data_IF_707096140378
#
_entry.id   IF_707096140378
#
_cell.length_a   1.000
_cell.length_b   1.000
_cell.length_c   1.000
_cell.angle_alpha   90.00
_cell.angle_beta   90.00
_cell.angle_gamma   90.00
#
_symmetry.space_group_name_H-M   'P 1'
#
loop_
_entity.id
_entity.type
_entity.pdbx_description
1 polymer ?
#
# COMPACT_ATOMS: atom_id res chain seq x y z
N UNK A 1 -11.56 -3.91 -14.68
CA UNK A 1 -13.20 -4.33 -14.47
C UNK A 1 -12.58 -5.24 -12.73
N UNK A 2 -13.35 -4.70 -11.50
CA UNK A 2 -13.08 -5.01 -10.44
C UNK A 2 -13.43 -5.96 -9.85
N UNK A 3 -13.33 -7.03 -9.04
CA UNK A 3 -13.81 -7.96 -8.18
C UNK A 3 -14.42 -9.22 -9.08
N UNK A 4 -13.59 -10.51 -9.27
CA UNK A 4 -14.08 -11.38 -9.80
C UNK A 4 -14.81 -12.56 -8.70
N UNK A 5 -15.91 -13.28 -8.51
CA UNK A 5 -16.03 -13.98 -7.50
C UNK A 5 -16.00 -15.44 -7.99
N UNK A 6 -15.14 -15.90 -7.87
CA UNK A 6 -14.51 -17.45 -8.07
C UNK A 6 -15.26 -18.35 -7.68
N UNK A 7 -15.86 -19.85 -7.87
CA UNK A 7 -16.17 -21.06 -7.55
C UNK A 7 -15.25 -21.78 -7.66
N UNK A 8 -14.36 -22.07 -6.66
CA UNK A 8 -13.83 -23.15 -6.54
C UNK A 8 -13.95 -24.80 -6.30
N UNK A 9 -15.24 -24.64 -4.97
CA UNK A 9 -15.98 -26.50 -5.26
C UNK A 9 -17.29 -25.90 -4.98
N UNK A 10 -18.22 -26.69 -4.93
CA UNK A 10 -19.24 -26.40 -4.54
C UNK A 10 -19.92 -25.56 -3.32
N UNK A 11 -19.16 -25.81 -2.44
CA UNK A 11 -19.02 -25.10 -0.96
C UNK A 11 -18.32 -24.03 -1.02
N UNK A 12 -16.94 -23.80 -1.62
CA UNK A 12 -16.50 -22.75 -1.20
C UNK A 12 -15.98 -21.99 -2.63
N UNK A 13 -15.69 -20.17 -1.74
CA UNK A 13 -15.98 -19.39 -2.95
C UNK A 13 -14.91 -18.55 -2.61
N UNK A 14 -14.23 -17.59 -4.28
CA UNK A 14 -13.16 -16.70 -3.36
C UNK A 14 -13.56 -15.39 -4.28
N UNK A 15 -13.73 -14.29 -3.87
CA UNK A 15 -13.98 -12.79 -4.33
C UNK A 15 -12.32 -12.27 -4.75
N UNK A 16 -12.51 -12.16 -5.72
CA UNK A 16 -10.93 -11.87 -6.15
C UNK A 16 -10.51 -10.67 -6.46
N UNK A 17 -9.96 -9.45 -5.50
CA UNK A 17 -10.01 -8.32 -5.84
C UNK A 17 -8.61 -7.82 -5.64
N UNK A 18 -8.41 -6.22 -4.81
CA UNK A 18 -7.13 -5.70 -4.35
C UNK A 18 -6.91 -6.56 -3.26
N UNK A 19 -7.52 -7.11 -1.97
CA UNK A 19 -7.69 -8.04 -1.25
C UNK A 19 -8.35 -9.47 -1.36
N UNK A 20 -8.02 -10.30 -1.30
CA UNK A 20 -8.79 -11.51 -1.50
C UNK A 20 -9.70 -12.02 -0.42
N UNK A 21 -11.17 -12.25 -0.91
CA UNK A 21 -11.72 -12.79 1.04
C UNK A 21 -12.43 -14.14 -0.05
N UNK A 22 -12.92 -14.89 1.16
CA UNK A 22 -13.13 -16.21 0.74
C UNK A 22 -14.53 -16.52 1.37
N UNK A 23 -15.45 -17.76 1.09
CA UNK A 23 -16.58 -18.20 2.22
C UNK A 23 -16.61 -19.65 1.59
N UNK A 24 -17.68 -20.14 2.80
CA UNK A 24 -17.27 -21.55 2.87
C UNK A 24 -19.20 -21.78 3.34
N UNK A 25 -19.85 -22.76 2.75
CA UNK A 25 -20.94 -22.96 2.90
C UNK A 25 -21.47 -24.23 3.15
N UNK A 26 -21.18 -24.90 4.40
CA UNK A 26 -22.29 -25.50 4.97
C UNK A 26 -23.54 -25.35 5.38
N UNK A 27 -23.55 -26.80 5.82
CA UNK A 27 -25.36 -27.14 6.04
C UNK A 27 -26.01 -26.30 6.96
N UNK A 28 -25.28 -25.58 8.28
CA UNK A 28 -25.79 -24.76 8.78
C UNK A 28 -26.24 -23.24 8.78
N UNK A 29 -24.70 -22.72 7.68
CA UNK A 29 -24.75 -21.41 7.52
C UNK A 29 -22.95 -21.20 7.16
N UNK A 30 -22.86 -19.82 6.94
CA UNK A 30 -21.53 -19.23 6.07
C UNK A 30 -20.21 -18.85 7.04
N UNK A 31 -19.17 -19.50 6.66
CA UNK A 31 -17.93 -18.77 7.06
C UNK A 31 -17.69 -17.92 6.12
N UNK A 32 -16.97 -16.62 6.41
CA UNK A 32 -16.61 -15.42 5.44
C UNK A 32 -14.92 -15.42 6.42
N UNK A 33 -13.91 -15.87 5.16
CA UNK A 33 -12.21 -15.55 5.21
C UNK A 33 -12.12 -13.94 4.84
N UNK A 34 -11.74 -13.46 6.06
CA UNK A 34 -11.32 -11.99 5.45
C UNK A 34 -12.40 -10.91 5.35
N UNK A 35 -12.39 -9.89 5.48
CA UNK A 35 -13.63 -8.98 4.85
C UNK A 35 -13.35 -7.87 4.10
N UNK A 36 -12.40 -7.76 2.99
CA UNK A 36 -11.83 -6.66 2.30
C UNK A 36 -11.46 -5.42 3.04
N UNK A 37 -11.08 -4.58 1.97
CA UNK A 37 -10.03 -3.27 2.11
C UNK A 37 -11.11 -1.96 2.58
N UNK A 38 -12.85 -2.02 2.78
CA UNK A 38 -13.63 -1.07 2.70
C UNK A 38 -15.39 -1.13 2.67
N UNK A 39 -15.64 -0.54 3.00
CA UNK A 39 -16.78 -0.85 3.25
C UNK A 39 -17.78 -0.96 2.47
N UNK A 40 -17.64 -0.61 1.07
CA UNK A 40 -18.10 -0.54 -0.17
C UNK A 40 -17.54 -1.47 -0.58
N UNK A 41 -16.45 -2.64 -0.71
CA UNK A 41 -16.05 -4.14 -1.36
C UNK A 41 -16.65 -5.00 0.04
N UNK A 42 -16.37 -4.43 0.86
CA UNK A 42 -17.52 -5.68 2.01
C UNK A 42 -19.33 -5.73 1.89
N UNK A 43 -19.60 -4.83 1.43
CA UNK A 43 -21.10 -4.79 0.97
C UNK A 43 -21.33 -5.14 -0.49
N UNK A 44 -20.25 -5.48 -1.11
CA UNK A 44 -20.04 -6.16 -2.53
C UNK A 44 -19.94 -7.32 -2.43
N UNK A 45 -18.93 -8.02 -1.42
CA UNK A 45 -18.75 -9.31 -0.80
C UNK A 45 -20.38 -10.12 -0.22
N UNK A 46 -20.85 -9.20 0.59
CA UNK A 46 -22.00 -9.64 1.05
C UNK A 46 -23.34 -9.77 -0.15
N UNK A 47 -23.10 -9.37 -1.14
CA UNK A 47 -24.23 -8.55 -1.57
C UNK A 47 -23.64 -10.50 -3.00
N UNK A 48 -22.29 -10.72 -2.77
CA UNK A 48 -21.91 -11.62 -3.71
C UNK A 48 -22.33 -13.05 -3.33
N UNK A 49 -22.35 -12.95 -2.01
CA UNK A 49 -22.54 -13.95 -1.09
C UNK A 49 -23.84 -14.47 -1.08
N UNK A 50 -24.79 -13.16 -0.85
CA UNK A 50 -26.43 -13.67 -0.82
C UNK A 50 -26.56 -14.16 -2.38
N UNK A 51 -26.01 -13.46 -3.64
CA UNK A 51 -26.27 -14.30 -4.96
C UNK A 51 -26.39 -15.80 -5.39
N UNK A 52 -25.15 -16.23 -3.93
CA UNK A 52 -25.00 -17.48 -3.97
C UNK A 52 -26.29 -18.88 -3.13
N UNK A 53 -26.12 -17.70 -1.82
CA UNK A 53 -27.29 -18.40 -1.01
C UNK A 53 -27.63 -17.67 0.17
N UNK A 54 -28.68 -18.27 0.70
CA UNK A 54 -29.35 -17.25 1.38
C UNK A 54 -29.12 -17.97 2.87
N UNK A 55 -28.71 -18.87 3.27
CA UNK A 55 -28.00 -19.06 4.52
C UNK A 55 -27.22 -18.44 5.66
N UNK A 56 -27.45 -18.33 6.72
CA UNK A 56 -27.01 -16.95 7.74
C UNK A 56 -25.30 -17.15 7.68
N UNK A 57 -24.80 -16.13 7.90
CA UNK A 57 -23.67 -15.71 8.23
C UNK A 57 -23.37 -16.10 9.47
N UNK A 58 -22.48 -17.22 9.85
CA UNK A 58 -22.37 -17.49 11.44
C UNK A 58 -21.05 -16.71 11.74
N UNK A 59 -20.17 -17.10 11.38
CA UNK A 59 -18.61 -16.49 11.65
C UNK A 59 -18.20 -15.87 10.45
N UNK A 60 -17.28 -14.71 10.81
CA UNK A 60 -16.23 -14.37 9.89
C UNK A 60 -14.96 -14.48 10.71
N UNK A 61 -13.87 -14.87 9.81
CA UNK A 61 -12.30 -15.33 10.38
C UNK A 61 -11.28 -14.63 9.84
N UNK A 62 -11.24 -13.71 10.94
CA UNK A 62 -9.72 -13.04 10.10
C UNK A 62 -8.91 -13.52 10.58
N UNK A 63 -7.44 -13.38 8.93
CA UNK A 63 -6.53 -14.45 8.99
C UNK A 63 -5.09 -13.70 9.86
N UNK A 64 -5.26 -12.48 9.61
CA UNK A 64 -4.52 -11.20 10.31
C UNK A 64 -5.14 -10.19 10.51
N UNK A 65 -3.90 -9.43 11.34
CA UNK A 65 -4.12 -8.22 11.79
C UNK A 65 -4.51 -7.05 10.98
N UNK A 66 -3.75 -7.05 9.55
CA UNK A 66 -4.06 -5.66 8.72
C UNK A 66 -5.59 -5.75 8.05
N UNK A 67 -5.41 -4.57 7.92
CA UNK A 67 -6.65 -3.71 7.55
C UNK A 67 -7.70 -3.95 6.58
N UNK A 68 -6.68 -4.38 5.06
CA UNK A 68 -7.31 -4.81 4.18
C UNK A 68 -8.04 -6.36 4.19
N UNK A 69 -8.13 -7.35 5.31
CA UNK A 69 -8.29 -8.28 6.04
C UNK A 69 -9.36 -7.91 6.65
N UNK A 70 -9.46 -6.73 7.14
CA UNK A 70 -10.62 -6.46 8.63
C UNK A 70 -11.57 -5.38 8.47
N UNK A 71 -10.91 -4.54 8.09
CA UNK A 71 -11.83 -3.15 7.60
C UNK A 71 -13.56 -3.51 7.30
N UNK A 72 -13.52 -4.81 6.82
CA UNK A 72 -15.40 -4.83 6.56
C UNK A 72 -16.23 -5.00 7.49
N UNK A 73 -15.16 -5.42 8.70
CA UNK A 73 -15.66 -6.62 9.68
C UNK A 73 -17.40 -6.17 9.78
N UNK A 74 -17.75 -4.86 10.47
CA UNK A 74 -18.73 -4.05 10.59
C UNK A 74 -19.81 -4.33 9.86
N UNK A 75 -19.73 -5.13 8.23
CA UNK A 75 -20.76 -5.35 7.61
C UNK A 75 -21.52 -6.88 8.13
N UNK A 76 -20.25 -7.50 8.31
CA UNK A 76 -21.23 -8.64 8.47
C UNK A 76 -21.17 -9.04 10.15
N UNK A 77 -20.87 -8.03 10.92
CA UNK A 77 -21.40 -7.74 12.48
C UNK A 77 -23.02 -7.39 12.23
N UNK A 78 -23.59 -6.38 11.59
CA UNK A 78 -24.75 -6.39 11.12
C UNK A 78 -25.61 -7.68 10.71
N UNK A 79 -25.24 -8.18 9.68
CA UNK A 79 -25.46 -9.56 9.37
C UNK A 79 -25.91 -10.54 10.51
N UNK A 80 -25.37 -10.60 11.63
CA UNK A 80 -25.43 -11.16 13.02
C UNK A 80 -24.04 -12.21 12.77
N UNK A 81 -22.98 -12.22 12.19
CA UNK A 81 -22.07 -12.94 12.11
C UNK A 81 -20.85 -12.72 13.36
N UNK A 82 -20.91 -13.99 13.98
CA UNK A 82 -19.64 -13.77 15.01
C UNK A 82 -18.16 -13.38 14.34
N UNK A 83 -17.48 -12.62 15.45
CA UNK A 83 -15.53 -12.83 14.81
C UNK A 83 -14.89 -13.16 14.98
N UNK A 84 -13.92 -14.11 14.83
CA UNK A 84 -13.05 -15.01 15.01
C UNK A 84 -11.47 -14.85 14.17
N UNK A 85 -10.87 -14.66 15.71
CA UNK A 85 -8.87 -14.70 15.28
C UNK A 85 -8.28 -15.28 16.08
N UNK A 86 -7.18 -15.18 15.52
CA UNK A 86 -6.21 -15.64 16.76
C UNK A 86 -6.34 -14.81 17.82
N UNK A 87 -5.76 -15.02 19.39
CA UNK A 87 -5.60 -14.18 20.31
C UNK A 87 -4.52 -12.82 19.59
N UNK A 88 -3.40 -13.34 19.11
CA UNK A 88 -2.47 -12.35 18.78
C UNK A 88 -3.01 -11.87 17.44
N UNK A 89 -3.70 -11.94 16.60
CA UNK A 89 -4.60 -11.06 15.78
C UNK A 89 -5.28 -10.27 16.50
N UNK A 90 -6.24 -10.20 17.23
CA UNK A 90 -6.96 -9.14 18.25
C UNK A 90 -6.10 -8.37 18.30
N UNK A 91 -5.03 -8.68 19.36
CA UNK A 91 -3.64 -8.13 20.04
C UNK A 91 -3.05 -7.27 19.06
N UNK A 92 -2.85 -7.63 17.56
CA UNK A 92 -2.19 -6.52 16.71
C UNK A 92 -3.29 -5.74 16.04
N UNK A 93 -4.38 -5.90 15.78
CA UNK A 93 -5.39 -4.94 15.70
C UNK A 93 -5.41 -4.14 16.52
N UNK A 94 -5.15 -3.84 17.71
CA UNK A 94 -5.31 -3.08 18.62
C UNK A 94 -3.50 -2.20 18.61
N UNK A 95 -2.59 -3.11 19.06
CA UNK A 95 -1.46 -2.32 19.19
C UNK A 95 -0.83 -1.36 18.07
N UNK A 96 -1.15 -2.15 16.97
CA UNK A 96 -0.18 -1.57 15.46
C UNK A 96 -0.91 -1.04 14.76
N UNK A 97 -3.15 -0.35 15.15
CA UNK A 97 -3.40 0.51 14.21
C UNK A 97 -3.11 1.66 14.17
N UNK A 98 -2.15 2.40 15.34
CA UNK A 98 -2.05 3.76 14.59
C UNK A 98 -0.57 3.30 13.86
N UNK A 99 0.40 2.46 13.62
CA UNK A 99 0.86 2.00 13.11
C UNK A 99 0.42 2.19 11.47
N UNK A 100 -0.75 1.26 11.26
CA UNK A 100 -1.42 0.81 10.37
C UNK A 100 -1.71 2.27 8.91
N UNK A 101 -2.80 3.03 10.23
CA UNK A 101 -3.14 4.36 9.77
C UNK A 101 -1.55 5.12 8.90
N UNK A 102 -1.02 5.26 10.33
CA UNK A 102 0.55 6.27 9.47
C UNK A 102 0.85 5.89 8.39
N UNK A 103 1.11 4.24 8.18
CA UNK A 103 1.16 3.87 7.01
C UNK A 103 0.84 4.02 5.40
N UNK A 104 -0.52 4.08 5.71
CA UNK A 104 -1.56 4.19 4.61
C UNK A 104 -2.09 5.95 4.88
N UNK A 105 -1.76 6.30 5.82
CA UNK A 105 -1.95 7.66 5.56
C UNK A 105 -0.72 8.74 4.69
N UNK A 106 0.25 7.98 4.42
CA UNK A 106 1.11 8.63 3.72
C UNK A 106 1.14 8.24 1.94
N UNK A 107 0.50 6.92 2.22
CA UNK A 107 -0.11 6.55 1.11
C UNK A 107 -1.37 7.36 0.69
N UNK A 108 -1.77 8.27 1.13
CA UNK A 108 -3.03 9.02 0.28
C UNK A 108 -4.56 8.29 0.68
N UNK A 109 -4.32 7.19 1.86
CA UNK A 109 -5.41 6.13 2.07
C UNK A 109 -6.09 6.58 3.41
N UNK A 110 -7.40 7.01 3.56
CA UNK A 110 -7.48 7.32 4.92
C UNK A 110 -8.38 5.96 5.01
N UNK A 111 -8.03 5.09 6.43
CA UNK A 111 -8.93 3.97 7.03
C UNK A 111 -10.44 4.41 7.64
N UNK A 112 -10.37 6.14 8.26
CA UNK A 112 -11.57 5.99 9.09
C UNK A 112 -10.85 5.03 10.11
N UNK A 113 -12.27 4.91 10.58
CA UNK A 113 -12.88 4.19 11.90
C UNK A 113 -11.94 3.14 11.77
N UNK A 114 -11.48 2.23 13.07
CA UNK A 114 -10.70 1.01 12.94
C UNK A 114 -11.60 0.45 13.26
N UNK A 115 -11.25 -1.16 12.27
CA UNK A 115 -12.02 -2.41 12.26
C UNK A 115 -12.82 -2.75 13.59
N UNK A 116 -14.05 -3.09 13.30
CA UNK A 116 -14.21 -4.09 14.89
C UNK A 116 -13.73 -5.33 15.19
N UNK A 117 -13.35 -5.35 16.47
CA UNK A 117 -12.30 -6.51 16.65
C UNK A 117 -13.23 -7.78 16.68
N UNK A 118 -12.53 -9.23 16.76
CA UNK A 118 -12.85 -10.05 16.96
C UNK A 118 -13.75 -10.88 18.85
N UNK A 119 -14.73 -11.12 18.04
CA UNK A 119 -15.18 -11.54 19.79
C UNK A 119 -14.88 -12.60 20.52
N UNK A 120 -14.51 -13.55 19.51
CA UNK A 120 -13.66 -15.51 19.74
C UNK A 120 -12.18 -14.99 19.48
N UNK A 121 -11.60 -15.37 20.29
CA UNK A 121 -10.42 -15.62 19.84
C UNK A 121 -9.87 -16.85 20.39
N UNK A 122 -8.34 -17.55 19.52
CA UNK A 122 -8.11 -18.91 19.99
C UNK A 122 -6.52 -18.99 20.02
N UNK A 123 -6.11 -19.69 20.46
CA UNK A 123 -4.62 -20.01 20.48
C UNK A 123 -3.94 -21.30 20.14
N UNK A 124 -3.41 -21.79 19.31
CA UNK A 124 -2.88 -22.68 18.68
C UNK A 124 -3.71 -23.28 17.30
N UNK A 125 -5.14 -23.96 17.69
CA UNK A 125 -5.69 -24.61 16.73
C UNK A 125 -6.94 -24.71 17.24
N UNK A 126 -8.06 -24.26 16.30
CA UNK A 126 -9.98 -24.48 16.27
C UNK A 126 -10.24 -24.65 15.46
N UNK A 127 -11.71 -25.14 15.21
CA UNK A 127 -12.21 -25.65 14.92
C UNK A 127 -13.90 -25.12 14.93
N UNK A 128 -14.44 -25.00 13.34
CA UNK A 128 -15.84 -24.18 13.32
C UNK A 128 -16.60 -25.49 13.03
N UNK A 129 -17.67 -25.87 12.87
CA UNK A 129 -18.51 -27.18 12.13
C UNK A 129 -19.85 -26.13 12.07
N UNK A 130 -19.56 -25.89 10.23
CA UNK A 130 -20.72 -25.56 9.69
C UNK A 130 -21.58 -26.32 9.18
N UNK A 131 -22.25 -27.32 9.99
CA UNK A 131 -22.89 -28.22 9.81
C UNK A 131 -22.65 -29.45 9.30
N UNK A 132 -21.29 -30.27 8.76
CA UNK A 132 -20.84 -31.22 8.85
C UNK A 132 -19.88 -30.75 7.98
N UNK A 133 -19.18 -29.58 7.22
CA UNK A 133 -17.99 -29.17 6.97
C UNK A 133 -17.17 -28.74 8.04
N UNK A 134 -16.44 -29.05 8.63
CA UNK A 134 -15.21 -28.61 9.79
C UNK A 134 -14.35 -27.96 9.16
N UNK A 135 -14.11 -26.67 9.50
CA UNK A 135 -13.52 -25.12 9.63
C UNK A 135 -11.96 -25.69 10.56
N UNK A 136 -11.05 -26.08 10.23
CA UNK A 136 -9.60 -26.06 10.92
C UNK A 136 -9.33 -24.62 10.44
N UNK A 137 -8.96 -23.61 11.71
CA UNK A 137 -8.31 -22.46 12.41
C UNK A 137 -7.20 -23.06 13.04
N UNK A 138 -5.77 -22.74 12.46
CA UNK A 138 -4.16 -22.85 12.73
C UNK A 138 -3.04 -21.74 12.42
N UNK A 139 -2.18 -22.04 13.37
CA UNK A 139 -0.95 -20.92 13.24
C UNK A 139 -0.20 -21.73 12.33
N UNK A 140 0.17 -21.77 11.20
CA UNK A 140 1.27 -21.97 10.36
C UNK A 140 2.40 -21.72 10.58
N UNK A 141 2.95 -20.93 11.04
CA UNK A 141 4.03 -20.03 11.38
C UNK A 141 4.31 -18.45 10.94
N UNK A 142 5.48 -18.21 10.93
CA UNK A 142 5.51 -16.63 10.59
C UNK A 142 5.39 -16.77 9.13
N UNK A 143 5.46 -15.32 8.82
CA UNK A 143 5.56 -15.26 7.46
C UNK A 143 5.17 -13.69 6.61
N UNK A 144 4.44 -12.89 6.32
CA UNK A 144 3.93 -11.95 6.13
C UNK A 144 4.08 -11.36 7.31
N UNK A 145 3.22 -11.72 8.33
CA UNK A 145 2.40 -10.95 9.92
C UNK A 145 2.82 -12.36 10.77
N UNK A 146 3.17 -12.15 11.58
CA UNK A 146 3.58 -12.98 13.23
C UNK A 146 2.51 -13.73 13.70
N UNK A 147 0.77 -13.17 13.46
CA UNK A 147 -0.23 -13.43 13.84
C UNK A 147 -1.15 -14.31 12.61
N UNK A 148 -0.43 -14.69 11.61
CA UNK A 148 -0.95 -15.44 10.26
C UNK A 148 -2.17 -16.51 10.53
N UNK A 149 -3.08 -16.76 10.69
CA UNK A 149 -4.15 -17.63 10.57
C UNK A 149 -4.25 -18.62 9.38
N UNK A 150 -3.85 -19.46 9.49
CA UNK A 150 -4.25 -20.74 7.85
C UNK A 150 -5.58 -21.08 8.52
N UNK A 151 -6.82 -21.40 7.58
CA UNK A 151 -7.79 -22.25 7.42
C UNK A 151 -7.62 -23.53 6.38
N UNK A 152 -8.22 -24.38 7.51
CA UNK A 152 -8.19 -25.73 6.46
C UNK A 152 -9.22 -26.17 6.25
N UNK A 153 -9.81 -26.92 5.00
CA UNK A 153 -10.64 -27.79 5.02
C UNK A 153 -10.38 -29.01 4.42
N UNK A 154 -10.11 -30.22 5.44
CA UNK A 154 -9.96 -31.12 4.86
C UNK A 154 -10.80 -32.07 4.02
N UNK A 155 -11.95 -32.09 3.63
CA UNK A 155 -13.10 -32.38 2.87
C UNK A 155 -12.71 -32.13 1.68
N UNK A 156 -12.69 -30.66 1.41
CA UNK A 156 -12.52 -30.30 -0.15
C UNK A 156 -10.61 -30.57 -0.54
N UNK A 157 -10.17 -30.43 0.69
CA UNK A 157 -8.25 -30.20 0.60
C UNK A 157 -7.70 -29.21 0.17
N UNK A 158 -8.35 -28.09 0.75
CA UNK A 158 -8.04 -26.18 0.57
C UNK A 158 -7.69 -25.73 1.62
N UNK A 159 -6.84 -24.82 1.70
CA UNK A 159 -6.31 -23.76 2.72
C UNK A 159 -6.47 -22.60 1.69
N UNK A 160 -7.39 -21.86 3.22
CA UNK A 160 -6.68 -20.49 2.44
C UNK A 160 -5.63 -19.93 3.66
N UNK A 161 -5.19 -18.92 3.31
CA UNK A 161 -3.75 -18.53 3.49
C UNK A 161 -3.24 -17.06 4.38
N UNK A 162 -4.71 -16.40 3.64
CA UNK A 162 -4.12 -15.06 4.17
C UNK A 162 -3.02 -14.77 3.66
N UNK A 163 -2.14 -13.20 4.09
CA UNK A 163 -1.05 -13.04 3.23
C UNK A 163 0.35 -13.97 3.49
N UNK A 164 0.39 -15.11 4.09
CA UNK A 164 1.44 -16.40 3.74
C UNK A 164 1.75 -17.02 2.73
N UNK A 165 0.71 -16.86 2.14
CA UNK A 165 0.88 -16.81 0.24
C UNK A 165 0.32 -15.49 -0.47
N UNK A 166 0.95 -15.01 -1.12
CA UNK A 166 0.56 -13.77 -2.42
C UNK A 166 1.17 -14.06 -3.65
N UNK A 167 0.64 -14.08 -4.64
CA UNK A 167 0.91 -14.41 -5.82
C UNK A 167 0.19 -13.31 -7.24
N UNK A 168 0.44 -13.91 -8.36
CA UNK A 168 0.38 -12.71 -9.60
C UNK A 168 0.93 -11.43 -9.15
N UNK A 169 1.38 -10.97 -8.24
CA UNK A 169 2.72 -10.34 -8.11
C UNK A 169 3.59 -10.63 -7.33
N UNK A 170 5.44 -9.57 -7.24
CA UNK A 170 5.89 -9.66 -6.55
C UNK A 170 5.73 -9.63 -4.92
N UNK A 171 5.91 -10.57 -3.85
CA UNK A 171 5.25 -10.81 -2.81
C UNK A 171 5.46 -9.56 -1.81
N UNK A 172 4.68 -8.54 -0.84
CA UNK A 172 5.35 -7.91 0.01
C UNK A 172 6.15 -8.90 1.09
N UNK A 173 7.11 -8.75 1.48
CA UNK A 173 7.86 -9.51 2.30
C UNK A 173 7.80 -8.86 3.93
N UNK A 174 6.67 -8.67 4.11
CA UNK A 174 6.60 -7.74 5.00
C UNK A 174 6.66 -6.05 5.00
N UNK A 175 6.00 -4.96 6.19
CA UNK A 175 6.55 -3.75 6.11
C UNK A 175 7.88 -3.06 5.92
N UNK A 176 8.53 -2.44 5.12
CA UNK A 176 9.70 -1.98 5.24
C UNK A 176 10.31 -1.87 6.50
N UNK A 177 9.79 -1.10 7.10
CA UNK A 177 10.23 0.13 8.24
C UNK A 177 10.21 -0.44 9.79
N UNK A 178 9.53 -1.63 9.43
CA UNK A 178 9.04 -2.53 11.01
C UNK A 178 9.88 -3.70 10.81
N UNK A 179 9.65 -4.59 12.30
CA UNK A 179 9.96 -5.97 12.89
C UNK A 179 8.84 -6.53 12.75
N UNK A 180 8.80 -6.92 10.97
CA UNK A 180 7.67 -8.12 10.67
C UNK A 180 8.13 -8.36 9.10
N UNK A 181 7.63 -9.64 9.12
CA UNK A 181 7.91 -10.32 7.73
C UNK A 181 8.92 -11.10 7.56
N UNK A 182 9.77 -11.06 6.62
CA UNK A 182 10.78 -11.84 6.51
C UNK A 182 12.40 -11.42 7.01
N UNK A 183 12.66 -12.52 7.93
CA UNK A 183 13.88 -11.63 9.01
C UNK A 183 14.77 -12.48 8.28
N UNK A 184 15.09 -13.68 7.44
CA UNK A 184 16.31 -13.76 6.98
C UNK A 184 16.66 -15.49 7.94
N UNK A 185 15.77 -15.61 8.33
CA UNK A 185 15.83 -16.75 9.73
C UNK A 185 14.98 -18.29 9.20
N UNK A 186 14.36 -17.80 7.46
CA UNK A 186 14.02 -19.27 7.52
C UNK A 186 12.73 -20.05 7.64
N UNK A 187 11.81 -18.81 8.57
CA UNK A 187 10.47 -19.53 8.66
C UNK A 187 9.76 -18.90 7.82
N UNK A 188 9.51 -18.50 7.28
CA UNK A 188 8.31 -18.11 6.31
C UNK A 188 8.78 -19.38 5.18
N UNK A 189 9.76 -19.60 4.30
CA UNK A 189 10.08 -20.71 4.22
C UNK A 189 9.28 -21.80 5.02
N UNK A 190 9.78 -21.80 6.20
CA UNK A 190 9.12 -23.29 6.69
C UNK A 190 7.68 -23.40 7.41
N UNK A 191 6.87 -22.29 6.89
CA UNK A 191 5.30 -21.94 7.29
C UNK A 191 5.22 -22.55 5.61
N UNK A 192 5.65 -22.10 4.46
CA UNK A 192 4.91 -22.37 3.51
C UNK A 192 5.37 -23.79 3.14
N UNK A 193 6.25 -24.51 3.97
CA UNK A 193 6.18 -26.37 3.84
C UNK A 193 5.90 -26.54 4.50
N UNK A 194 4.91 -26.36 5.87
CA UNK A 194 3.62 -26.84 6.81
C UNK A 194 2.49 -26.73 6.21
N UNK A 195 2.12 -25.72 5.30
CA UNK A 195 1.09 -25.39 4.36
C UNK A 195 1.45 -26.20 3.50
N UNK A 196 2.29 -26.72 3.09
CA UNK A 196 2.26 -27.74 1.46
C UNK A 196 2.40 -29.50 2.41
N UNK A 197 2.74 -29.76 2.72
CA UNK A 197 2.45 -30.53 3.73
C UNK A 197 1.14 -31.47 4.32
N UNK A 198 0.14 -30.41 4.38
CA UNK A 198 -1.06 -30.64 4.51
C UNK A 198 -1.55 -31.23 2.80
N UNK A 199 -1.31 -30.83 1.90
CA UNK A 199 -0.82 -31.95 0.22
C UNK A 199 -2.59 -31.06 -0.04
N UNK A 200 -2.40 -29.69 0.03
CA UNK A 200 -3.74 -28.49 -0.34
C UNK A 200 -3.91 -29.09 -1.74
N UNK A 201 -5.14 -29.14 -2.56
CA UNK A 201 -5.34 -29.21 -3.93
C UNK A 201 -5.02 -27.47 -4.37
N UNK A 202 -5.00 -27.03 -3.68
CA UNK A 202 -5.51 -25.61 -3.97
C UNK A 202 -5.41 -24.75 -2.70
N UNK A 203 -4.39 -23.70 -2.88
CA UNK A 203 -4.04 -22.54 -1.58
C UNK A 203 -5.25 -21.39 -2.30
N UNK A 204 -5.75 -20.80 -1.46
CA UNK A 204 -6.59 -19.38 -1.79
C UNK A 204 -5.99 -18.51 -0.74
N UNK A 205 -4.84 -17.83 -1.68
CA UNK A 205 -4.29 -16.39 -1.12
C UNK A 205 -4.93 -15.65 -0.61
N UNK A 206 -4.37 -14.72 0.26
CA UNK A 206 -4.43 -13.16 0.82
C UNK A 206 -4.47 -11.94 -0.64
N UNK A 207 -3.88 -12.59 -1.39
CA UNK A 207 -3.91 -11.76 -2.24
C UNK A 207 -3.55 -12.42 -3.75
N UNK A 208 -4.24 -11.89 -5.26
CA UNK A 208 -3.91 -12.40 -6.23
C UNK A 208 -4.69 -13.93 -6.63
N UNK A 209 -4.02 -14.48 -8.04
CA UNK A 209 -4.91 -15.52 -7.96
C UNK A 209 -4.68 -17.06 -7.57
N UNK A 210 -5.60 -17.81 -7.65
CA UNK A 210 -5.14 -19.33 -6.73
C UNK A 210 -3.69 -20.05 -7.01
N UNK A 211 -2.87 -20.46 -6.11
CA UNK A 211 -2.35 -20.79 -5.72
C UNK A 211 -1.52 -22.60 -5.72
N UNK A 212 -0.69 -22.65 -6.55
CA UNK A 212 -0.70 -24.40 -6.17
C UNK A 212 1.13 -24.41 -6.30
N UNK A 213 1.41 -26.20 -6.38
CA UNK A 213 2.94 -25.92 -6.22
C UNK A 213 4.30 -24.86 -7.01
N UNK A 214 3.51 -24.46 -8.09
CA UNK A 214 4.24 -23.51 -9.35
C UNK A 214 4.34 -22.22 -8.15
N UNK A 215 3.05 -22.27 -7.86
CA UNK A 215 3.49 -20.76 -7.45
C UNK A 215 4.18 -19.98 -5.98
N UNK A 216 4.04 -21.78 -5.11
CA UNK A 216 4.67 -21.66 -3.42
C UNK A 216 6.39 -21.77 -4.14
N UNK A 217 6.53 -22.34 -5.09
CA UNK A 217 7.87 -22.51 -5.19
C UNK A 217 8.58 -21.49 -6.04
N UNK A 218 7.75 -20.61 -6.67
CA UNK A 218 8.14 -19.47 -6.97
C UNK A 218 8.63 -18.26 -5.68
N UNK A 219 7.68 -18.45 -4.69
CA UNK A 219 7.45 -17.74 -3.14
C UNK A 219 8.73 -17.81 -2.56
N UNK A 220 9.08 -19.39 -2.60
CA UNK A 220 10.29 -19.89 -2.12
C UNK A 220 11.01 -19.69 -2.64
N UNK A 221 11.55 -19.37 -4.22
CA UNK A 221 12.13 -19.18 -5.04
C UNK A 221 13.15 -18.14 -4.78
N UNK A 222 12.36 -17.10 -4.92
CA UNK A 222 12.04 -15.40 -4.27
C UNK A 222 12.78 -15.11 -3.01
N UNK A 223 11.96 -15.43 -2.47
CA UNK A 223 12.72 -15.46 -0.66
C UNK A 223 14.17 -16.20 -0.63
N UNK A 224 14.48 -17.41 -1.20
CA UNK A 224 15.87 -17.95 -0.91
C UNK A 224 16.81 -16.78 -1.94
N UNK A 225 16.50 -16.16 -2.83
CA UNK A 225 17.37 -15.24 -3.61
C UNK A 225 17.51 -13.90 -2.69
N UNK A 226 16.46 -13.67 -2.15
CA UNK A 226 17.13 -11.97 -1.71
C UNK A 226 17.27 -12.45 -0.11
N UNK A 227 17.23 -13.66 0.45
CA UNK A 227 17.35 -14.39 1.58
C UNK A 227 19.27 -14.03 1.26
N UNK A 228 19.67 -14.95 0.91
CA UNK A 228 20.85 -15.27 0.03
C UNK A 228 21.91 -14.23 -0.28
N UNK A 229 21.07 -13.55 -1.58
CA UNK A 229 22.02 -12.33 -1.99
C UNK A 229 22.75 -11.08 -1.07
N UNK A 230 21.08 -10.54 -0.04
CA UNK A 230 21.38 -9.69 1.15
C UNK A 230 22.57 -10.14 2.12
N UNK A 231 22.35 -11.68 2.00
CA UNK A 231 22.94 -12.24 3.78
C UNK A 231 24.63 -12.49 3.28
N UNK A 232 24.96 -12.60 1.94
CA UNK A 232 26.17 -12.25 0.71
C UNK A 232 27.08 -10.70 1.48
N UNK A 233 26.11 -9.84 1.27
CA UNK A 233 26.60 -8.75 1.20
C UNK A 233 26.81 -8.20 2.12
N UNK A 234 25.86 -8.19 3.59
CA UNK A 234 26.05 -8.38 4.99
C UNK A 234 27.25 -9.27 5.58
N UNK A 235 26.84 -10.00 5.50
CA UNK A 235 28.32 -11.09 5.59
C UNK A 235 29.86 -9.97 4.79
N UNK A 236 29.58 -9.11 4.42
CA UNK A 236 30.72 -8.41 3.69
C UNK A 236 30.92 -7.03 4.48
N UNK A 237 30.55 -6.76 5.59
CA UNK A 237 30.33 -5.53 6.56
C UNK A 237 29.52 -4.71 5.34
N UNK A 238 28.71 -5.00 4.21
CA UNK A 238 28.03 -3.65 3.65
C UNK A 238 26.82 -3.01 4.44
N UNK A 239 26.83 -1.88 4.17
CA UNK A 239 25.72 -0.77 4.28
C UNK A 239 24.51 -1.16 3.56
N UNK A 240 23.38 -0.40 3.64
CA UNK A 240 22.23 -0.88 3.20
C UNK A 240 22.10 -0.37 1.43
N UNK A 241 22.65 0.82 1.58
CA UNK A 241 23.01 1.81 0.54
C UNK A 241 23.67 0.76 -0.76
N UNK A 242 25.10 0.21 -0.73
CA UNK A 242 25.87 -0.56 -1.51
C UNK A 242 24.89 -1.87 -1.66
N UNK A 243 23.69 -2.14 -0.93
CA UNK A 243 23.16 -4.00 -1.60
C UNK A 243 22.21 -3.61 -2.03
N UNK A 244 21.82 -2.05 -2.13
CA UNK A 244 20.50 -2.31 -2.61
C UNK A 244 21.07 -1.47 -4.03
N UNK A 245 22.65 -0.96 -4.03
CA UNK A 245 22.94 -0.61 -6.07
C UNK A 245 23.24 -1.56 -6.40
N UNK A 246 24.15 -2.54 -5.55
CA UNK A 246 24.42 -3.76 -5.86
C UNK A 246 23.37 -4.46 -6.80
N UNK A 247 22.18 -5.04 -5.74
CA UNK A 247 21.31 -6.11 -5.84
C UNK A 247 20.58 -5.70 -7.33
N UNK A 248 19.64 -4.19 -7.03
CA UNK A 248 19.06 -3.68 -8.28
C UNK A 248 19.59 -3.80 -9.83
N UNK A 249 20.86 -3.45 -9.72
CA UNK A 249 21.95 -3.71 -10.76
C UNK A 249 21.71 -4.92 -11.71
N UNK A 250 21.58 -6.19 -10.83
CA UNK A 250 21.87 -7.55 -11.15
C UNK A 250 20.63 -7.95 -10.88
N UNK A 251 19.35 -7.71 -10.92
CA UNK A 251 18.41 -8.83 -10.89
C UNK A 251 18.77 -9.43 -11.37
N UNK A 252 18.49 -10.91 -11.53
CA UNK A 252 17.88 -11.81 -12.75
C UNK A 252 16.87 -11.61 -13.64
N UNK A 253 16.31 -12.13 -14.78
CA UNK A 253 15.38 -11.33 -15.64
C UNK A 253 14.04 -12.02 -15.19
N UNK A 254 14.25 -13.33 -14.71
CA UNK A 254 12.61 -13.89 -13.96
C UNK A 254 12.52 -13.29 -12.99
N UNK A 255 12.98 -12.29 -12.00
CA UNK A 255 12.45 -11.53 -10.97
C UNK A 255 11.98 -10.03 -11.61
N UNK A 256 12.86 -9.25 -12.49
CA UNK A 256 12.57 -8.12 -12.87
C UNK A 256 11.46 -8.41 -13.78
N UNK A 257 10.60 -9.98 -14.52
CA UNK A 257 9.56 -9.46 -15.18
C UNK A 257 8.40 -10.21 -14.87
N UNK A 258 8.47 -10.43 -12.77
CA UNK A 258 7.31 -10.36 -12.02
C UNK A 258 6.79 -8.79 -11.79
N UNK A 259 5.31 -9.00 -12.23
CA UNK A 259 4.34 -7.83 -12.07
C UNK A 259 4.64 -7.26 -10.21
N UNK A 260 4.32 -5.70 -10.35
CA UNK A 260 5.01 -5.07 -9.09
C UNK A 260 3.91 -4.46 -8.47
N UNK A 261 2.48 -5.29 -7.67
CA UNK A 261 1.34 -4.11 -7.40
C UNK A 261 1.99 -4.37 -6.02
N UNK A 262 2.08 -4.95 -4.70
CA UNK A 262 2.18 -5.29 -3.24
C UNK A 262 3.60 -5.02 -2.89
N UNK A 263 4.57 -5.79 -3.14
CA UNK A 263 5.86 -5.29 -3.10
C UNK A 263 7.06 -5.61 -4.14
N UNK A 264 8.23 -4.67 -3.78
CA UNK A 264 9.24 -4.17 -4.41
C UNK A 264 10.56 -5.39 -4.69
N UNK A 265 12.04 -5.40 -5.25
CA UNK A 265 13.24 -5.90 -4.92
C UNK A 265 12.89 -5.12 -3.86
N UNK A 266 13.05 -3.65 -4.16
CA UNK A 266 13.90 -2.89 -3.11
C UNK A 266 13.06 -3.39 -1.68
N UNK A 267 12.22 -3.38 -1.67
CA UNK A 267 11.37 -3.76 -0.42
C UNK A 267 11.99 -5.07 0.23
N UNK A 268 12.07 -6.12 -0.11
CA UNK A 268 12.83 -7.68 -0.57
C UNK A 268 14.18 -7.25 0.53
N UNK A 269 14.91 -6.22 -0.43
CA UNK A 269 16.21 -6.25 -0.14
C UNK A 269 16.36 -5.64 1.39
N UNK A 270 15.99 -4.42 1.73
CA UNK A 270 15.32 -3.53 2.75
C UNK A 270 14.91 -4.39 3.74
N UNK A 271 13.69 -5.35 4.13
CA UNK A 271 13.31 -6.01 4.74
C UNK A 271 14.40 -7.44 5.70
N UNK A 272 15.10 -8.05 4.58
CA UNK A 272 15.78 -8.65 4.42
C UNK A 272 17.26 -8.45 5.08
N UNK A 273 17.59 -7.29 4.91
CA UNK A 273 18.74 -6.58 5.50
C UNK A 273 18.37 -6.36 6.98
N UNK A 274 17.18 -5.61 7.29
CA UNK A 274 16.93 -5.00 8.76
C UNK A 274 16.82 -6.74 9.55
N UNK A 275 16.10 -7.42 8.93
CA UNK A 275 16.02 -9.01 9.69
C UNK A 275 17.50 -9.86 10.04
N UNK A 276 18.72 -9.23 9.10
CA UNK A 276 20.00 -10.18 9.88
C UNK A 276 20.33 -9.03 10.39
N UNK A 277 20.51 -8.08 10.45
CA UNK A 277 21.18 -7.31 11.26
C UNK A 277 20.57 -6.42 12.60
N UNK A 278 18.98 -7.18 12.87
CA UNK A 278 18.45 -6.79 13.87
C UNK A 278 18.34 -4.97 14.10
N UNK A 279 18.09 -4.66 13.24
CA UNK A 279 17.60 -3.47 13.47
C UNK A 279 16.40 -3.05 14.07
N UNK A 280 16.57 -2.33 14.94
CA UNK A 280 15.21 -1.81 15.87
C UNK A 280 14.36 -1.33 14.91
N UNK A 281 12.79 -1.37 14.87
CA UNK A 281 12.00 -0.09 14.22
C UNK A 281 12.16 0.86 14.63
N UNK A 282 12.69 2.11 13.38
CA UNK A 282 12.74 3.02 13.80
C UNK A 282 11.95 4.81 13.10
N UNK A 283 10.47 3.96 13.05
CA UNK A 283 9.67 4.71 12.88
C UNK A 283 9.26 5.73 11.48
N UNK A 284 10.46 5.44 11.14
CA UNK A 284 10.91 6.56 9.37
C UNK A 284 11.02 6.08 8.15
N UNK A 285 9.71 6.52 7.25
CA UNK A 285 9.45 5.66 5.68
C UNK A 285 11.02 5.22 5.18
N UNK A 286 11.53 4.39 5.19
CA UNK A 286 13.30 3.73 4.81
C UNK A 286 13.51 3.95 3.60
N UNK A 287 13.36 5.02 2.75
CA UNK A 287 14.56 5.25 2.06
C UNK A 287 14.65 6.54 2.35
N UNK A 288 14.61 7.55 3.36
CA UNK A 288 15.08 8.61 4.20
C UNK A 288 16.74 8.38 4.20
N UNK A 289 16.92 7.25 4.60
CA UNK A 289 18.83 7.77 5.02
C UNK A 289 19.67 7.14 4.06
N UNK A 290 19.93 7.06 3.17
CA UNK A 290 21.02 6.55 2.38
C UNK A 290 21.35 7.64 1.50
N UNK A 291 23.04 7.46 1.56
CA UNK A 291 23.97 8.69 1.49
C UNK A 291 24.82 8.59 0.64
N UNK A 292 25.50 9.56 0.44
CA UNK A 292 25.81 9.89 -1.23
C UNK A 292 27.70 9.70 -1.71
N UNK A 293 27.48 9.33 -3.42
CA UNK A 293 29.33 10.07 -3.82
C UNK A 293 28.77 10.75 -4.82
N UNK A 294 29.48 12.15 -5.00
CA UNK A 294 29.81 12.78 -6.00
C UNK A 294 28.48 13.95 -6.64
N UNK A 295 28.22 14.88 -5.93
CA UNK A 295 27.66 15.78 -6.48
C UNK A 295 28.19 17.02 -6.21
N UNK A 296 28.59 18.06 -7.03
CA UNK A 296 29.21 19.60 -6.51
C UNK A 296 28.65 20.69 -6.04
N UNK A 297 28.86 21.26 -5.20
CA UNK A 297 28.20 22.45 -4.25
C UNK A 297 27.03 23.20 -5.02
N UNK A 298 25.87 23.83 -3.59
CA UNK A 298 24.98 24.28 -4.29
C UNK A 298 24.48 25.10 -5.42
N UNK A 299 25.27 25.95 -6.28
CA UNK A 299 24.42 26.50 -6.99
C UNK A 299 24.71 25.52 -8.61
N UNK A 300 24.84 24.52 -8.45
CA UNK A 300 25.14 23.48 -9.19
C UNK A 300 23.97 22.75 -9.42
N UNK A 301 22.76 22.14 -7.64
CA UNK A 301 21.98 21.53 -7.91
C UNK A 301 21.08 21.26 -8.73
N UNK A 302 19.94 22.60 -9.00
CA UNK A 302 19.00 23.20 -9.74
C UNK A 302 19.43 23.07 -11.29
N UNK A 303 20.87 23.42 -11.74
CA UNK A 303 21.19 23.29 -12.82
C UNK A 303 21.31 21.63 -13.30
N UNK A 304 21.87 20.66 -12.71
CA UNK A 304 21.98 19.66 -12.61
C UNK A 304 20.99 18.41 -12.65
N UNK A 305 20.20 18.61 -11.91
CA UNK A 305 18.42 18.13 -11.50
C UNK A 305 17.60 18.95 -12.95
N UNK A 306 17.50 19.88 -13.35
CA UNK A 306 17.74 19.79 -15.09
C UNK A 306 18.10 19.14 -16.11
N UNK A 307 19.10 18.91 -16.42
CA UNK A 307 19.64 18.66 -17.04
C UNK A 307 19.44 16.84 -17.41
N UNK A 308 19.66 16.30 -15.73
CA UNK A 308 19.01 14.76 -15.60
C UNK A 308 17.55 14.71 -15.92
N UNK A 309 17.13 16.08 -15.81
CA UNK A 309 15.53 16.11 -16.16
C UNK A 309 15.19 15.60 -17.60
N UNK A 310 15.74 16.99 -18.65
CA UNK A 310 15.98 16.96 -19.95
C UNK A 310 16.75 15.81 -20.59
N UNK A 311 17.47 15.11 -19.93
CA UNK A 311 17.86 13.78 -19.75
C UNK A 311 17.28 12.31 -19.63
N UNK A 312 15.94 12.76 -19.13
CA UNK A 312 14.92 11.77 -18.99
C UNK A 312 15.47 10.66 -17.31
N UNK A 313 16.67 10.62 -16.60
CA UNK A 313 17.23 10.14 -15.58
C UNK A 313 16.18 10.90 -14.50
N UNK A 314 14.31 10.54 -14.29
CA UNK A 314 14.20 10.66 -12.88
C UNK A 314 14.89 10.65 -11.61
N UNK A 315 15.62 9.60 -11.24
CA UNK A 315 16.32 8.92 -10.30
C UNK A 315 17.18 10.05 -9.99
N UNK A 316 18.18 9.90 -10.96
CA UNK A 316 19.16 11.28 -10.52
C UNK A 316 19.07 12.50 -10.48
N UNK A 317 17.45 12.52 -10.66
CA UNK A 317 17.24 14.43 -10.65
C UNK A 317 16.26 14.08 -8.93
N UNK A 318 16.07 13.37 -8.56
CA UNK A 318 15.51 13.09 -7.39
C UNK A 318 16.38 13.34 -6.18
N UNK A 319 17.84 12.63 -6.91
CA UNK A 319 19.01 12.25 -5.84
C UNK A 319 19.74 13.63 -5.72
N UNK A 320 20.01 14.25 -7.08
CA UNK A 320 20.52 15.78 -6.85
C UNK A 320 19.41 16.80 -5.82
N UNK A 321 18.42 16.79 -6.26
CA UNK A 321 17.31 17.32 -5.49
C UNK A 321 17.33 17.03 -4.23
N UNK A 322 17.54 15.80 -3.37
CA UNK A 322 17.82 15.51 -2.55
C UNK A 322 19.12 16.20 -1.54
N UNK A 323 19.65 16.12 -2.29
CA UNK A 323 21.46 16.25 -2.37
C UNK A 323 21.09 18.15 -1.54
N UNK A 324 20.13 18.83 -2.69
CA UNK A 324 20.18 20.29 -2.45
C UNK A 324 19.37 20.55 -0.93
N UNK A 325 18.67 19.79 -0.80
CA UNK A 325 17.85 19.65 0.94
C UNK A 325 18.69 19.50 1.47
N UNK A 326 19.42 18.11 1.27
CA UNK A 326 20.26 17.96 3.12
C UNK A 326 21.60 19.35 2.59
N UNK A 327 22.06 19.78 1.95
CA UNK A 327 23.11 20.71 2.29
C UNK A 327 22.77 22.05 2.29
N UNK A 328 21.49 22.41 2.47
CA UNK A 328 20.49 23.73 2.31
C UNK A 328 19.48 23.32 3.00
N UNK A 329 19.30 22.68 4.24
CA UNK A 329 17.88 22.47 4.95
C UNK A 329 16.83 23.31 4.70
N UNK A 330 17.51 24.87 4.91
CA UNK A 330 16.58 26.17 5.17
C UNK A 330 16.22 26.34 3.77
N UNK A 331 16.80 26.29 2.44
CA UNK A 331 16.22 26.66 1.25
C UNK A 331 14.95 26.40 0.69
N UNK A 332 13.55 27.18 0.77
CA UNK A 332 12.86 27.16 0.12
C UNK A 332 12.57 26.63 -1.08
N UNK A 333 13.54 26.92 -1.62
CA UNK A 333 13.70 26.79 -3.18
C UNK A 333 14.05 25.28 -3.62
N UNK A 334 14.79 24.78 -2.78
CA UNK A 334 15.55 23.42 -3.14
C UNK A 334 14.32 22.15 -2.04
N UNK A 335 13.66 22.63 -0.77
CA UNK A 335 12.40 22.28 -0.62
C UNK A 335 11.81 21.80 -1.37
N UNK A 336 11.14 23.13 -1.99
CA UNK A 336 9.83 22.84 -3.01
C UNK A 336 10.40 22.23 -4.20
N UNK A 337 11.52 22.32 -4.98
CA UNK A 337 11.86 21.39 -5.86
C UNK A 337 12.17 20.30 -5.78
N UNK A 338 12.31 19.93 -4.83
CA UNK A 338 12.28 18.08 -4.35
C UNK A 338 10.98 17.57 -3.93
N UNK A 339 10.29 18.57 -3.93
CA UNK A 339 8.60 18.10 -3.32
C UNK A 339 8.03 17.67 -4.73
N UNK A 340 8.40 18.70 -5.52
CA UNK A 340 7.27 18.93 -7.43
C UNK A 340 8.21 17.85 -7.78
N UNK A 341 9.58 17.50 -7.90
CA UNK A 341 9.95 16.39 -8.34
C UNK A 341 9.03 15.17 -7.94
N UNK A 342 8.90 15.17 -6.41
CA UNK A 342 9.12 13.85 -6.18
C UNK A 342 7.13 13.60 -6.83
N UNK A 343 6.23 14.67 -6.76
CA UNK A 343 4.94 14.48 -7.34
C UNK A 343 5.37 14.21 -9.12
N UNK A 344 6.00 14.40 -9.60
CA UNK A 344 5.95 14.42 -10.87
C UNK A 344 6.70 12.67 -11.39
N UNK A 345 7.46 12.31 -10.47
CA UNK A 345 7.61 11.34 -10.59
C UNK A 345 6.92 10.22 -10.25
N UNK A 346 5.73 10.23 -9.48
CA UNK A 346 4.90 9.63 -8.78
C UNK A 346 3.78 9.33 -10.06
N UNK A 347 3.88 9.91 -10.84
CA UNK A 347 2.86 9.56 -12.11
C UNK A 347 3.53 8.19 -13.04
N UNK A 348 5.19 8.14 -12.60
CA UNK A 348 5.64 7.28 -13.59
C UNK A 348 5.82 5.92 -12.36
N UNK A 349 5.86 6.03 -11.07
CA UNK A 349 6.10 4.98 -10.68
C UNK A 349 4.50 4.26 -10.82
N UNK A 350 5.37 2.48 -10.72
CA UNK A 350 4.25 1.74 -10.69
C UNK A 350 3.26 1.54 -9.58
N UNK A 351 4.37 0.90 -8.29
CA UNK A 351 3.92 0.79 -6.98
C UNK A 351 3.58 1.94 -5.85
N UNK A 352 1.40 1.59 -6.07
CA UNK A 352 1.06 2.12 -5.33
C UNK A 352 1.77 2.06 -3.48
N UNK A 353 2.65 1.41 -3.10
CA UNK A 353 3.21 2.02 -1.77
C UNK A 353 4.52 3.05 -2.27
N UNK A 354 5.02 3.47 -2.91
CA UNK A 354 6.11 4.02 -3.41
C UNK A 354 5.62 5.51 -3.72
N UNK A 355 4.26 5.25 -4.80
CA UNK A 355 3.91 6.39 -4.71
C UNK A 355 3.55 7.09 -3.50
N UNK A 356 2.72 6.46 -2.44
CA UNK A 356 2.61 7.49 -0.90
C UNK A 356 3.89 8.06 -0.70
N UNK A 357 4.72 7.67 -0.45
CA UNK A 357 6.34 7.96 -0.14
C UNK A 357 6.44 9.01 -0.26
N UNK A 358 6.07 8.97 -1.93
CA UNK A 358 6.42 10.60 -2.89
C UNK A 358 5.53 11.86 -2.10
N UNK A 359 4.16 11.08 -1.94
CA UNK A 359 3.31 12.53 -1.86
C UNK A 359 3.53 13.28 -0.07
N UNK A 360 4.15 11.97 0.66
CA UNK A 360 4.08 12.18 2.20
C UNK A 360 5.14 13.28 2.32
N UNK A 361 6.61 13.48 1.65
CA UNK A 361 7.53 13.84 1.40
C UNK A 361 7.46 15.30 1.11
N UNK A 362 7.05 15.13 0.09
CA UNK A 362 6.25 16.47 -0.99
C UNK A 362 5.73 17.45 0.17
N UNK A 363 4.62 17.03 0.88
CA UNK A 363 3.72 17.36 1.88
C UNK A 363 4.39 17.79 2.95
N UNK A 364 5.76 17.17 3.51
CA UNK A 364 5.96 17.94 4.83
C UNK A 364 7.38 18.83 4.39
N UNK A 365 7.83 18.50 2.88
CA UNK A 365 8.34 19.82 2.86
C UNK A 365 7.62 21.06 2.76
N UNK A 366 6.93 21.12 2.17
CA UNK A 366 5.61 22.36 1.20
C UNK A 366 5.25 22.86 3.12
N UNK A 367 4.85 21.75 4.15
CA UNK A 367 4.48 22.53 5.29
C UNK A 367 5.24 23.17 6.14
N UNK A 368 6.39 22.66 6.18
CA UNK A 368 8.13 23.38 6.48
C UNK A 368 8.40 24.54 5.55
N UNK A 369 8.24 24.64 4.39
CA UNK A 369 8.15 26.01 3.63
C UNK A 369 7.27 26.81 3.86
N UNK A 370 5.83 26.39 4.23
CA UNK A 370 5.08 27.45 4.25
C UNK A 370 4.90 27.98 6.07
N UNK A 371 5.79 27.03 6.74
CA UNK A 371 6.06 27.40 8.30
C UNK A 371 6.85 28.52 8.51
N UNK A 372 7.88 28.36 7.26
CA UNK A 372 8.59 29.83 7.29
C UNK A 372 8.32 30.51 6.00
N UNK A 373 7.96 30.49 5.00
CA UNK A 373 7.53 31.67 3.98
C UNK A 373 6.05 31.67 3.95
N UNK A 374 4.84 32.10 4.95
CA UNK A 374 3.42 31.58 4.59
C UNK A 374 2.88 32.07 2.87
N UNK A 375 3.62 33.05 2.03
CA UNK A 375 3.13 33.41 1.06
C UNK A 375 4.32 32.75 0.10
N UNK A 376 5.26 31.81 -0.06
CA UNK A 376 5.84 31.19 -0.85
C UNK A 376 5.15 30.49 -2.26
N UNK A 377 5.01 30.83 -2.86
CA UNK A 377 3.47 30.64 -4.26
C UNK A 377 4.05 28.97 -3.99
N UNK A 378 5.17 28.72 -4.73
CA UNK A 378 5.79 27.25 -5.09
C UNK A 378 4.98 26.32 -3.94
N UNK A 379 4.97 26.67 -2.68
CA UNK A 379 4.54 25.40 -1.75
C UNK A 379 3.30 25.63 -1.49
N UNK A 380 2.33 26.86 -1.62
CA UNK A 380 0.96 27.10 -1.68
C UNK A 380 0.21 26.02 -3.37
N UNK A 381 0.86 26.62 -4.16
CA UNK A 381 0.48 25.65 -5.18
C UNK A 381 0.97 23.80 -4.62
N UNK A 382 1.82 23.98 -4.60
CA UNK A 382 2.43 22.28 -4.26
C UNK A 382 1.37 21.74 -3.69
N UNK A 383 0.76 22.34 -2.12
CA UNK A 383 0.34 21.63 -1.09
C UNK A 383 -1.51 22.02 -1.22
N UNK A 384 -1.81 23.32 -1.79
CA UNK A 384 -3.51 23.15 -2.60
C UNK A 384 -3.33 22.10 -3.34
N UNK A 385 -2.96 21.64 -4.06
CA UNK A 385 -3.47 20.86 -5.61
C UNK A 385 -2.99 19.34 -4.63
N UNK A 386 -2.48 19.19 -3.73
CA UNK A 386 -2.11 18.05 -3.18
C UNK A 386 -3.60 17.90 -2.36
N UNK A 387 -3.73 18.75 -1.07
CA UNK A 387 -5.24 18.66 -0.18
C UNK A 387 -6.19 18.64 -1.07
N UNK A 388 -6.26 19.42 -2.22
CA UNK A 388 -8.07 19.04 -2.87
C UNK A 388 -7.97 17.99 -3.53
N UNK A 389 -7.01 17.43 -4.31
CA UNK A 389 -6.86 16.27 -4.64
C UNK A 389 -6.99 14.78 -4.00
N UNK A 390 -6.50 14.82 -2.62
CA UNK A 390 -6.79 14.05 -1.62
C UNK A 390 -8.14 13.49 -1.42
N UNK A 391 -8.81 14.99 -1.03
CA UNK A 391 -9.89 15.67 -1.34
C UNK A 391 -11.27 14.70 -2.16
N UNK A 392 -11.13 15.21 -3.27
CA UNK A 392 -11.17 14.77 -4.76
C UNK A 392 -11.53 13.22 -4.76
N UNK A 393 -10.58 12.58 -4.51
CA UNK A 393 -10.50 10.94 -4.49
C UNK A 393 -10.71 9.92 -2.92
N UNK A 394 -10.59 10.89 -2.48
CA UNK A 394 -10.69 9.83 -0.82
C UNK A 394 -12.04 10.17 -0.07
N UNK A 395 -12.45 11.35 -0.53
CA UNK A 395 -13.60 11.76 -0.04
C UNK A 395 -13.54 13.13 1.04
N UNK A 396 -12.54 13.45 1.67
CA UNK A 396 -12.29 14.60 2.54
C UNK A 396 -13.00 15.72 2.07
N UNK A 397 -12.88 16.94 2.87
CA UNK A 397 -13.19 18.14 3.05
C UNK A 397 -12.22 18.88 1.86
N UNK A 398 -11.98 19.46 0.52
CA UNK A 398 -11.49 20.27 -0.02
C UNK A 398 -11.05 21.86 0.82
N UNK A 399 -11.42 22.27 1.64
CA UNK A 399 -11.68 23.65 1.80
C UNK A 399 -10.20 24.29 2.07
N UNK A 400 -9.25 23.37 3.02
CA UNK A 400 -7.79 23.62 3.29
C UNK A 400 -7.38 23.74 2.18
N UNK A 401 -7.18 23.07 1.01
CA UNK A 401 -6.22 23.06 -0.09
C UNK A 401 -7.02 23.95 -1.15
N UNK A 402 -8.12 24.17 -1.05
CA UNK A 402 -8.93 25.73 -2.18
C UNK A 402 -8.59 27.05 -1.47
N UNK A 403 -8.54 26.99 0.01
CA UNK A 403 -7.55 27.69 0.57
C UNK A 403 -6.56 28.70 0.01
N UNK A 404 -5.61 27.38 0.24
CA UNK A 404 -4.13 27.85 -0.46
C UNK A 404 -3.76 27.78 -1.62
N UNK A 405 -4.16 27.35 -2.57
CA UNK A 405 -4.82 27.58 -4.16
C UNK A 405 -5.08 29.15 -4.59
N UNK A 406 -6.12 29.51 -3.51
CA UNK A 406 -6.71 30.96 -4.09
C UNK A 406 -5.71 32.17 -3.17
N UNK A 407 -4.68 32.01 -1.99
CA UNK A 407 -3.82 32.66 -1.57
C UNK A 407 -2.54 32.42 -2.60
N UNK A 408 -2.45 31.58 -2.85
CA UNK A 408 -1.74 31.30 -3.96
C UNK A 408 -1.87 31.98 -5.66
N UNK A 409 -3.01 32.33 -6.27
CA UNK A 409 -3.16 33.07 -6.82
C UNK A 409 -2.98 34.51 -6.97
N UNK A 410 -3.03 35.03 -5.51
CA UNK A 410 -2.92 36.44 -4.67
C UNK A 410 -1.19 37.04 -5.04
N UNK A 411 -0.49 35.95 -5.22
CA UNK A 411 0.78 36.02 -5.67
C UNK A 411 0.85 36.20 -7.22
N UNK A 412 0.29 35.93 -7.83
CA UNK A 412 -0.03 36.01 -9.49
C UNK A 412 1.23 35.16 -10.31
N UNK A 413 1.16 34.22 -10.21
CA UNK A 413 1.42 32.93 -10.58
C UNK A 413 2.07 33.02 -11.96
N UNK A 414 2.72 32.41 -12.51
CA UNK A 414 3.07 32.21 -13.85
C UNK A 414 2.05 31.61 -14.75
N UNK A 415 1.54 32.03 -16.16
CA UNK A 415 0.37 31.66 -16.76
C UNK A 415 0.16 30.24 -16.22
N UNK A 416 0.60 29.18 -16.95
CA UNK A 416 0.55 28.11 -16.53
C UNK A 416 0.59 27.50 -14.85
N UNK A 417 1.14 27.85 -14.16
CA UNK A 417 0.73 27.29 -12.65
C UNK A 417 -0.05 28.07 -12.04
N UNK A 418 -1.15 29.09 -12.45
CA UNK A 418 -1.64 29.64 -12.40
C UNK A 418 -3.15 29.24 -12.76
N UNK A 419 -3.17 28.75 -14.39
CA UNK A 419 -3.64 27.70 -14.93
C UNK A 419 -4.36 26.59 -14.35
N UNK A 420 -3.40 25.70 -13.47
CA UNK A 420 -3.05 24.51 -12.90
C UNK A 420 -3.75 24.94 -11.44
N UNK A 421 -3.54 26.11 -10.72
CA UNK A 421 -4.08 26.53 -9.48
C UNK A 421 -5.83 26.48 -9.49
N UNK A 422 -6.38 27.11 -11.01
CA UNK A 422 -7.76 27.50 -11.31
C UNK A 422 -8.23 25.57 -11.75
N UNK A 423 -7.67 25.15 -12.07
CA UNK A 423 -7.80 23.59 -12.38
C UNK A 423 -7.99 22.76 -11.01
N UNK A 424 -7.24 23.10 -10.43
CA UNK A 424 -7.60 22.08 -8.91
C UNK A 424 -8.88 23.22 -8.75
N UNK A 425 -8.53 24.57 -8.17
CA UNK A 425 -9.87 24.93 -7.41
C UNK A 425 -11.32 23.92 -8.42
N UNK A 426 -11.28 24.27 -9.59
CA UNK A 426 -12.40 23.57 -10.32
C UNK A 426 -12.67 22.26 -9.50
N UNK A 427 -11.85 21.28 -9.47
CA UNK A 427 -11.90 20.27 -8.88
C UNK A 427 -12.46 19.83 -7.49
N UNK A 428 -12.25 21.05 -6.55
CA UNK A 428 -12.51 21.49 -5.17
C UNK A 428 -14.31 21.58 -5.25
N UNK A 429 -14.38 22.49 -5.86
CA UNK A 429 -15.83 22.66 -6.26
C UNK A 429 -16.78 21.58 -6.78
N UNK A 430 -15.92 20.68 -7.82
CA UNK A 430 -16.90 19.70 -8.21
C UNK A 430 -16.89 18.85 -6.48
N UNK A 431 -15.84 18.42 -6.58
CA UNK A 431 -16.21 17.08 -5.21
C UNK A 431 -17.45 18.08 -4.05
N UNK A 432 -17.47 19.21 -3.83
CA UNK A 432 -18.47 20.03 -3.03
C UNK A 432 -19.57 20.08 -3.64
N UNK A 433 -19.45 19.49 -5.06
CA UNK A 433 -21.18 19.34 -5.71
C UNK A 433 -21.24 20.35 -6.50
N UNK A 434 -20.45 22.29 -6.32
CA UNK A 434 -20.58 22.95 -7.25
C UNK A 434 -20.34 22.86 -8.72
N UNK A 435 -21.21 22.36 -9.23
CA UNK A 435 -20.98 22.16 -10.68
C UNK A 435 -20.43 23.52 -11.52
N UNK A 436 -21.43 24.40 -11.07
CA UNK A 436 -21.09 25.71 -11.68
C UNK A 436 -20.03 26.34 -11.59
N UNK A 437 -19.73 26.62 -10.26
CA UNK A 437 -18.41 27.25 -10.14
C UNK A 437 -17.04 26.47 -10.12
N UNK A 438 -17.25 24.85 -10.30
CA UNK A 438 -16.02 24.11 -11.13
C UNK A 438 -15.96 24.60 -12.84
N UNK A 439 -17.29 24.58 -13.33
CA UNK A 439 -16.80 25.06 -14.88
C UNK A 439 -16.16 26.49 -14.96
N UNK A 440 -17.07 27.27 -13.83
CA UNK A 440 -16.07 28.63 -14.35
C UNK A 440 -14.80 28.59 -13.71
N UNK A 441 -14.39 28.03 -12.90
CA UNK A 441 -12.82 27.67 -12.94
C UNK A 441 -12.12 27.01 -14.09
N UNK A 442 -12.95 25.97 -14.69
CA UNK A 442 -11.69 25.75 -15.93
C UNK A 442 -11.96 26.25 -17.20
N UNK A 443 -12.60 27.24 -17.39
CA UNK A 443 -12.78 28.09 -18.02
C UNK A 443 -11.55 29.58 -17.79
N UNK A 444 -11.20 29.54 -16.61
CA UNK A 444 -10.48 30.70 -16.06
C UNK A 444 -9.03 29.82 -16.25
N UNK A 445 -9.05 28.70 -16.23
CA UNK A 445 -7.40 28.39 -16.23
C UNK A 445 -7.55 28.05 -17.73
N UNK A 446 -8.42 27.79 -18.98
CA UNK A 446 -8.19 27.95 -20.29
C UNK A 446 -7.58 29.14 -20.50
N UNK A 447 -8.18 30.42 -19.91
CA UNK A 447 -8.03 31.74 -19.96
C UNK A 447 -6.12 32.10 -19.90
N UNK A 448 -6.02 31.47 -18.73
CA UNK A 448 -4.55 31.63 -18.41
C UNK A 448 -3.88 30.89 -19.30
N UNK A 449 -4.02 29.99 -19.98
CA UNK A 449 -3.63 28.86 -20.44
C UNK A 449 -4.22 28.46 -21.09
N UNK A 450 -4.52 28.54 -22.87
CA UNK A 450 -5.44 27.79 -22.92
C UNK A 450 -4.75 26.45 -24.36
N UNK A 451 -3.66 26.04 -23.80
CA UNK A 451 -3.00 24.86 -23.72
C UNK A 451 -3.31 23.62 -22.80
N UNK A 452 -3.84 24.24 -21.79
CA UNK A 452 -4.05 23.66 -20.89
C UNK A 452 -5.04 22.40 -20.47
N UNK A 453 -4.64 21.38 -20.96
CA UNK A 453 -5.43 20.27 -21.68
C UNK A 453 -6.42 19.51 -20.19
N UNK A 454 -6.06 19.55 -19.40
CA UNK A 454 -6.66 18.71 -18.14
C UNK A 454 -8.09 19.76 -18.14
N UNK A 455 -7.82 20.86 -18.22
CA UNK A 455 -9.02 21.69 -17.81
C UNK A 455 -9.99 21.82 -19.10
N UNK A 456 -9.54 21.25 -20.14
CA UNK A 456 -10.22 21.52 -21.70
C UNK A 456 -10.88 20.07 -21.61
N UNK A 457 -10.72 18.65 -21.10
CA UNK A 457 -11.39 17.66 -20.87
C UNK A 457 -11.73 17.99 -19.37
N UNK A 458 -11.82 18.98 -18.88
CA UNK A 458 -12.92 18.86 -17.85
C UNK A 458 -14.02 19.36 -17.37
N UNK A 459 -14.28 20.54 -18.94
CA UNK A 459 -15.43 20.83 -19.57
C UNK A 459 -16.60 20.17 -19.32
#
# INVERSE_FOLDING_TARGET
>A
MYGELQKVTERVFIFRNITNSSFVIGDKGVAVIDTQVNRPSAERLLTLIRSVTDKPILTVINTHYHWDHTNGNQIFKNEGAVLVSSKRTKEFMTARAPRQKEFLACRGFDLGRDPLLPEITFEGKYAIDLGGTPVHLFFAGSAETDDATAVHLPTENIVMSGDTVMTGSFPIFGQPVWDEGLQGDGQWEKTIQNLMALKPAVILPGHGPLAREKEMSLLIAIEKFFVEEVRKSVEKGMGIDPILSDLESRLPEWITKLPIVWGTPRYAILRVYRGLTKKPDDGKTGWQWMKPSAIPGSDTYFQLAAEAKEGGDAGLRLRILKKAVEASPDSSEALTAYAEALIEESRREPSVLEKGDFFEIARAAWEEVLRRDPNHTGALLGMGRYLTMMAYRGGDDPARGMALLEKAMETNPAARAGAEAQFYLGMGFRRLGDEARARARFQKALTLDPTFMPARLAQ
#
